data_IF_403520236884
#
_entry.id   IF_403520236884
#
_cell.length_a   1.000
_cell.length_b   1.000
_cell.length_c   1.000
_cell.angle_alpha   90.00
_cell.angle_beta   90.00
_cell.angle_gamma   90.00
#
_symmetry.space_group_name_H-M   'P 1'
#
loop_
_entity.id
_entity.type
_entity.pdbx_description
1 polymer ?
#
# COMPACT_ATOMS: atom_id res chain seq x y z
N UNK A 1 -17.85 -3.03 29.03
CA UNK A 1 -17.81 -2.46 27.24
C UNK A 1 -16.90 -1.11 27.22
N UNK A 2 -15.75 -1.33 26.38
CA UNK A 2 -15.84 -1.85 25.06
C UNK A 2 -14.55 -2.60 24.49
N UNK A 3 -14.65 -3.37 24.07
CA UNK A 3 -13.24 -3.95 23.21
C UNK A 3 -13.81 -3.62 22.15
N UNK A 4 -13.00 -2.97 21.45
CA UNK A 4 -13.55 -3.14 19.68
C UNK A 4 -12.84 -1.72 19.12
N UNK A 5 -11.76 -1.64 18.53
CA UNK A 5 -11.68 -2.11 17.33
C UNK A 5 -9.92 -2.31 16.90
N UNK A 6 -9.22 -3.04 17.22
CA UNK A 6 -8.10 -3.65 16.76
C UNK A 6 -8.47 -4.61 15.64
N UNK A 7 -8.27 -3.92 14.62
CA UNK A 7 -8.85 -4.91 13.20
C UNK A 7 -7.98 -4.26 12.03
N UNK A 8 -7.74 -3.34 11.41
CA UNK A 8 -7.77 -2.60 10.29
C UNK A 8 -6.18 -2.73 9.37
N UNK A 9 -5.36 -2.97 10.21
CA UNK A 9 -4.18 -2.17 10.64
C UNK A 9 -2.83 -3.08 9.36
N UNK A 10 -3.51 -4.16 9.20
CA UNK A 10 -2.29 -5.17 8.35
C UNK A 10 -2.01 -5.45 7.20
N UNK A 11 -3.14 -4.90 6.06
CA UNK A 11 -3.44 -4.81 4.47
C UNK A 11 -3.06 -3.58 3.81
N UNK A 12 -2.05 -2.80 4.21
CA UNK A 12 -2.09 -1.66 3.45
C UNK A 12 -1.03 -1.24 2.72
N UNK A 13 -0.28 -2.37 2.41
CA UNK A 13 0.52 -2.75 1.29
C UNK A 13 0.02 -2.62 -0.17
N UNK A 14 -1.02 -3.20 -0.37
CA UNK A 14 -2.00 -3.10 -2.08
C UNK A 14 -2.70 -1.79 -2.25
N UNK A 15 -3.22 -1.15 -1.15
CA UNK A 15 -3.39 0.21 -1.35
C UNK A 15 -2.69 1.08 -1.75
N UNK A 16 -1.77 1.20 -0.73
CA UNK A 16 -0.55 2.36 -0.96
C UNK A 16 -0.06 2.04 -2.04
N UNK A 17 0.33 0.56 -2.58
CA UNK A 17 1.11 0.72 -3.88
C UNK A 17 0.25 1.22 -5.21
N UNK A 18 -0.89 0.96 -4.99
CA UNK A 18 -2.09 1.47 -6.19
C UNK A 18 -2.04 2.74 -6.33
N UNK A 19 -2.09 3.43 -4.98
CA UNK A 19 -2.27 5.03 -4.46
C UNK A 19 -1.04 5.11 -5.67
N UNK A 20 0.09 5.11 -5.21
CA UNK A 20 1.12 5.59 -5.89
C UNK A 20 1.65 5.24 -7.26
N UNK A 21 1.52 3.91 -7.44
CA UNK A 21 1.14 3.63 -8.99
C UNK A 21 0.55 4.77 -10.16
N UNK A 22 -0.40 4.78 -9.46
CA UNK A 22 -1.88 5.38 -10.14
C UNK A 22 -1.33 6.99 -10.11
N UNK A 23 -0.79 7.51 -8.77
CA UNK A 23 -0.35 8.63 -9.18
C UNK A 23 1.32 9.03 -10.35
N UNK A 24 1.88 7.99 -10.30
CA UNK A 24 3.06 8.02 -11.08
C UNK A 24 2.36 8.21 -12.45
N UNK A 25 1.28 6.89 -12.62
CA UNK A 25 0.85 7.02 -14.22
C UNK A 25 -0.01 7.99 -14.96
N UNK A 26 -0.36 8.92 -13.61
CA UNK A 26 -0.95 9.95 -14.05
C UNK A 26 -0.02 11.09 -14.65
N UNK A 27 1.29 11.23 -13.77
CA UNK A 27 1.95 12.28 -14.10
C UNK A 27 3.05 11.89 -15.35
N UNK A 28 3.20 10.55 -16.00
CA UNK A 28 3.54 9.80 -17.13
C UNK A 28 2.50 9.92 -18.46
N UNK A 29 1.44 10.07 -18.19
CA UNK A 29 0.28 10.01 -19.08
C UNK A 29 0.08 8.79 -19.43
N UNK A 30 0.55 7.65 -18.71
CA UNK A 30 0.30 6.08 -18.96
C UNK A 30 0.03 5.34 -17.84
N UNK A 31 -1.67 5.28 -17.67
CA UNK A 31 -2.10 4.90 -16.25
C UNK A 31 -1.61 3.40 -16.13
N UNK A 32 -2.03 2.79 -17.50
CA UNK A 32 -1.20 1.32 -17.45
C UNK A 32 -0.30 0.58 -17.10
N UNK A 33 1.36 1.79 -17.08
CA UNK A 33 2.30 1.65 -16.84
C UNK A 33 2.11 1.89 -15.21
N UNK A 34 1.00 2.80 -14.95
CA UNK A 34 1.89 3.74 -13.70
C UNK A 34 0.84 2.20 -12.44
N UNK A 35 -0.79 1.53 -12.74
CA UNK A 35 -0.94 0.69 -12.04
C UNK A 35 -0.11 -0.63 -12.29
N UNK A 36 0.58 -0.68 -13.31
CA UNK A 36 1.87 -2.08 -13.19
C UNK A 36 2.93 -1.92 -12.39
N UNK A 37 3.42 -0.56 -12.12
CA UNK A 37 4.18 -0.46 -11.22
C UNK A 37 3.53 -0.29 -9.57
N UNK A 38 2.85 0.17 -9.60
CA UNK A 38 2.20 0.18 -7.71
C UNK A 38 1.85 -1.12 -7.79
N UNK A 39 1.20 -1.78 -8.53
CA UNK A 39 0.89 -3.19 -7.87
C UNK A 39 2.24 -3.93 -7.29
N UNK A 40 3.30 -4.20 -8.43
CA UNK A 40 4.79 -4.98 -8.26
C UNK A 40 4.91 -4.07 -6.60
N UNK A 41 4.90 -2.79 -6.78
CA UNK A 41 5.44 -2.04 -5.46
C UNK A 41 4.66 -3.18 -4.43
N UNK A 42 3.62 -2.45 -4.26
CA UNK A 42 2.55 -2.72 -3.32
C UNK A 42 2.39 -4.40 -3.05
N UNK A 43 2.56 -5.34 -3.83
CA UNK A 43 3.06 -6.33 -3.67
C UNK A 43 3.90 -7.08 -3.24
N UNK A 44 5.40 -6.52 -3.47
CA UNK A 44 6.94 -6.29 -3.34
C UNK A 44 6.75 -6.11 -1.45
N UNK A 45 5.88 -4.57 -0.85
CA UNK A 45 5.86 -4.43 -0.44
C UNK A 45 5.08 -5.57 0.96
N UNK A 46 4.33 -6.01 0.27
CA UNK A 46 3.53 -7.61 0.91
C UNK A 46 4.32 -8.12 1.26
N UNK A 47 4.83 -8.68 0.44
CA UNK A 47 5.67 -9.95 0.65
C UNK A 47 7.05 -9.80 0.94
N UNK A 48 7.27 -8.29 1.70
CA UNK A 48 8.42 -8.62 2.44
C UNK A 48 8.11 -8.48 4.30
N UNK A 49 6.70 -7.65 3.84
CA UNK A 49 6.31 -7.72 5.15
C UNK A 49 6.30 -8.83 5.85
N UNK A 50 5.53 -9.98 5.07
CA UNK A 50 5.63 -11.17 5.94
C UNK A 50 6.94 -12.42 6.03
N UNK A 51 8.10 -11.50 5.81
CA UNK A 51 9.39 -11.87 5.89
C UNK A 51 10.05 -11.33 7.18
N UNK A 52 9.65 -10.16 7.48
CA UNK A 52 10.70 -8.84 8.33
C UNK A 52 9.42 -7.72 8.84
N UNK A 53 8.97 -8.42 10.00
CA UNK A 53 8.11 -6.94 10.63
C UNK A 53 9.24 -6.09 10.93
N UNK A 54 9.15 -4.64 10.93
CA UNK A 54 9.56 -3.33 11.16
C UNK A 54 9.99 -2.51 9.96
N UNK A 55 9.25 -1.28 10.08
CA UNK A 55 9.51 -0.43 8.86
C UNK A 55 8.54 0.32 7.92
N UNK A 56 7.86 1.40 8.52
CA UNK A 56 6.83 2.09 7.50
C UNK A 56 5.14 2.01 8.66
N UNK A 57 5.36 2.97 9.66
CA UNK A 57 4.46 4.02 9.96
C UNK A 57 4.63 4.89 8.78
N UNK A 58 3.39 5.54 8.66
CA UNK A 58 2.88 6.36 9.14
C UNK A 58 1.61 7.01 8.22
N UNK A 59 0.49 7.49 8.50
CA UNK A 59 -0.35 8.82 8.08
C UNK A 59 -1.53 7.95 7.36
N UNK A 60 -2.63 8.19 7.38
CA UNK A 60 -4.15 8.21 6.81
C UNK A 60 -4.82 7.61 7.88
N UNK A 61 -5.16 8.79 8.64
CA UNK A 61 -6.77 8.63 9.41
C UNK A 61 -8.39 8.51 8.74
N UNK A 62 -8.91 7.99 9.81
CA UNK A 62 -10.63 8.32 10.19
C UNK A 62 -11.10 9.31 8.54
#
# INVERSE_FOLDING_TARGET
>A
MSRTASGASRLIGLPLGLAMGVAIGVGMDNIGAGIAIGIVFGVALDASKRKGGRGGDSGGGG
#
